data_IF_951611392634
#
_entry.id   IF_951611392634
#
_cell.length_a   1.000
_cell.length_b   1.000
_cell.length_c   1.000
_cell.angle_alpha   90.00
_cell.angle_beta   90.00
_cell.angle_gamma   90.00
#
_symmetry.space_group_name_H-M   'P 1'
#
loop_
_entity.id
_entity.type
_entity.pdbx_description
1 polymer ?
#
# COMPACT_ATOMS: atom_id res chain seq x y z
N UNK A 1 -4.06 -18.17 -8.04
CA UNK A 1 -3.30 -17.69 -7.27
C UNK A 1 -1.79 -18.76 -7.46
N UNK A 2 -0.46 -18.38 -7.64
CA UNK A 2 0.45 -19.33 -7.70
C UNK A 2 0.76 -20.31 -6.95
N UNK A 3 0.92 -21.21 -6.67
CA UNK A 3 1.61 -22.41 -6.13
C UNK A 3 2.60 -22.56 -6.40
N UNK A 4 3.61 -21.97 -5.49
CA UNK A 4 4.68 -22.16 -5.38
C UNK A 4 5.39 -22.71 -4.36
N UNK A 5 6.35 -23.54 -3.96
CA UNK A 5 7.12 -24.07 -3.21
C UNK A 5 8.27 -23.47 -2.63
N UNK A 6 8.04 -22.85 -1.60
CA UNK A 6 9.37 -22.27 -1.07
C UNK A 6 9.72 -22.95 0.12
N UNK A 7 10.92 -23.46 0.66
CA UNK A 7 11.38 -23.43 1.73
C UNK A 7 10.71 -23.02 2.79
N UNK A 8 10.76 -23.96 3.90
CA UNK A 8 10.60 -23.41 5.37
C UNK A 8 11.51 -22.23 5.64
N UNK A 9 11.00 -21.25 6.66
CA UNK A 9 11.86 -20.44 7.05
C UNK A 9 12.34 -20.89 8.55
N UNK A 10 13.74 -20.61 8.91
CA UNK A 10 14.33 -20.65 9.72
C UNK A 10 14.23 -20.06 11.14
N UNK A 11 13.27 -19.05 10.53
CA UNK A 11 12.82 -18.22 11.70
C UNK A 11 11.69 -18.29 12.57
N UNK A 12 11.23 -18.30 13.97
CA UNK A 12 10.09 -18.44 13.69
C UNK A 12 8.99 -17.10 14.25
N UNK A 13 7.47 -16.86 14.27
CA UNK A 13 7.32 -16.09 14.45
C UNK A 13 7.46 -15.47 15.87
N UNK A 14 7.61 -14.06 15.92
CA UNK A 14 7.45 -13.65 17.66
C UNK A 14 6.55 -13.75 18.34
N UNK A 15 6.68 -13.26 19.38
CA UNK A 15 5.41 -13.58 20.60
C UNK A 15 4.81 -12.59 20.64
N UNK A 16 5.83 -11.01 20.23
CA UNK A 16 4.88 -9.92 21.00
C UNK A 16 4.12 -9.69 19.40
N UNK A 17 2.49 -9.28 19.90
CA UNK A 17 1.55 -9.25 19.14
C UNK A 17 1.78 -7.60 18.26
N UNK A 18 1.88 -7.69 16.78
CA UNK A 18 2.38 -6.48 15.89
C UNK A 18 1.79 -5.23 16.32
N UNK A 19 0.33 -5.25 16.81
CA UNK A 19 0.13 -3.56 17.47
C UNK A 19 0.89 -2.84 18.73
N UNK A 20 1.50 -4.01 19.37
CA UNK A 20 2.53 -3.85 20.90
C UNK A 20 3.91 -4.01 20.09
N UNK A 21 4.07 -4.71 18.96
CA UNK A 21 5.58 -4.11 18.61
C UNK A 21 5.88 -2.51 17.61
N UNK A 22 4.72 -2.81 16.46
CA UNK A 22 4.54 -0.93 16.06
C UNK A 22 5.08 -0.17 17.20
N UNK A 23 4.46 0.44 18.64
CA UNK A 23 4.42 0.95 19.72
C UNK A 23 5.92 0.96 20.14
N UNK A 24 6.12 -0.57 20.64
CA UNK A 24 8.18 -0.34 21.27
C UNK A 24 8.71 0.18 20.04
N UNK A 25 8.54 0.04 18.19
CA UNK A 25 9.09 -0.02 17.26
C UNK A 25 9.40 1.30 17.35
N UNK A 26 8.29 2.49 17.69
CA UNK A 26 7.95 3.82 17.29
C UNK A 26 8.70 4.81 18.33
N UNK A 27 8.31 3.75 19.69
CA UNK A 27 9.57 4.47 20.62
C UNK A 27 10.92 4.59 20.32
N UNK A 28 11.58 3.82 20.11
CA UNK A 28 12.94 3.09 19.93
C UNK A 28 13.67 4.54 18.57
N UNK A 29 12.51 4.83 17.84
CA UNK A 29 12.99 5.89 16.95
C UNK A 29 12.39 6.94 17.10
N UNK A 30 11.96 7.77 18.20
CA UNK A 30 11.48 8.31 18.51
C UNK A 30 11.04 9.87 16.92
N UNK A 31 9.87 9.00 16.25
CA UNK A 31 9.56 10.05 15.95
C UNK A 31 10.07 9.53 14.13
N UNK A 32 10.94 9.23 13.82
CA UNK A 32 11.40 9.17 12.98
C UNK A 32 10.85 7.50 12.08
N UNK A 33 10.27 6.85 12.29
CA UNK A 33 9.45 5.67 11.90
C UNK A 33 8.34 6.12 11.11
N UNK A 34 8.76 5.40 9.63
CA UNK A 34 7.71 5.40 9.05
C UNK A 34 7.09 3.73 8.77
N UNK A 35 5.85 4.04 8.77
CA UNK A 35 4.95 2.99 8.75
C UNK A 35 4.43 2.54 7.20
N UNK A 36 4.93 1.10 6.46
CA UNK A 36 4.27 1.23 5.24
C UNK A 36 3.27 -0.15 5.39
N UNK A 37 1.84 0.22 5.57
CA UNK A 37 0.69 -0.56 5.39
C UNK A 37 0.66 -0.84 4.22
N UNK A 38 0.44 -2.10 3.43
CA UNK A 38 -0.38 -2.76 2.39
C UNK A 38 -0.78 -3.77 2.50
N UNK A 39 -1.59 -3.86 3.77
CA UNK A 39 -2.35 -4.79 3.64
C UNK A 39 -3.76 -4.16 5.05
N UNK A 40 -5.05 -5.04 5.13
CA UNK A 40 -5.74 -4.46 6.11
C UNK A 40 -5.26 -3.27 7.66
N UNK A 41 -5.56 -2.48 7.73
CA UNK A 41 -5.10 -1.68 9.02
C UNK A 41 -5.60 -1.91 10.23
N UNK A 42 -6.03 -3.26 10.50
CA UNK A 42 -6.67 -3.81 11.57
C UNK A 42 -5.66 -3.80 12.92
N UNK A 43 -3.50 -4.48 12.28
CA UNK A 43 -2.69 -3.87 13.29
C UNK A 43 -2.86 -2.04 13.62
N UNK A 44 -2.38 -1.34 12.90
CA UNK A 44 -2.23 0.11 13.07
C UNK A 44 -3.72 0.73 13.98
N UNK A 45 -4.87 0.10 13.56
CA UNK A 45 -5.68 0.46 14.39
C UNK A 45 -5.91 0.16 15.47
N UNK A 46 -5.43 -0.97 15.77
CA UNK A 46 -5.43 -1.50 17.28
C UNK A 46 -4.14 -0.79 17.95
N UNK A 47 -3.21 -0.36 17.41
CA UNK A 47 -2.01 0.36 17.93
C UNK A 47 -2.20 1.50 18.31
N UNK A 48 -3.30 2.53 17.61
CA UNK A 48 -3.58 3.53 17.91
C UNK A 48 -4.98 3.48 18.67
N UNK A 49 -6.02 2.47 18.86
CA UNK A 49 -6.47 2.66 20.37
C UNK A 49 -5.90 2.19 21.49
N UNK A 50 -5.17 1.20 21.42
CA UNK A 50 -3.90 1.15 23.10
C UNK A 50 -3.72 2.06 23.31
N UNK A 51 -2.48 2.89 22.34
CA UNK A 51 -1.46 3.78 22.63
C UNK A 51 -1.53 5.13 22.42
N UNK A 52 -1.82 6.06 23.14
CA UNK A 52 -2.71 7.47 22.93
C UNK A 52 -1.56 8.32 22.30
N UNK A 53 -0.08 7.93 22.76
CA UNK A 53 0.80 8.41 22.13
C UNK A 53 1.41 7.98 21.02
N UNK A 54 0.93 6.95 20.30
CA UNK A 54 1.49 6.68 19.18
C UNK A 54 1.56 7.48 17.80
N UNK A 55 0.59 8.46 17.65
CA UNK A 55 0.62 9.55 16.51
C UNK A 55 1.75 10.53 16.47
N UNK A 56 2.19 10.53 18.25
CA UNK A 56 3.59 11.24 18.11
C UNK A 56 4.93 11.31 17.74
N UNK A 57 4.99 9.63 17.75
CA UNK A 57 6.53 8.75 17.73
C UNK A 57 6.34 8.06 16.57
N UNK A 58 5.42 8.16 15.19
CA UNK A 58 5.53 7.79 14.19
C UNK A 58 6.02 9.55 13.08
N UNK A 59 7.07 9.19 12.42
CA UNK A 59 7.05 10.23 11.03
C UNK A 59 5.98 10.35 10.69
N UNK A 60 5.39 9.09 9.54
CA UNK A 60 4.45 9.24 8.74
C UNK A 60 3.70 7.93 8.48
N UNK A 61 2.60 7.52 8.19
CA UNK A 61 2.23 6.24 7.61
C UNK A 61 2.21 6.35 6.34
N UNK A 62 2.38 5.64 5.66
CA UNK A 62 2.35 5.37 4.16
C UNK A 62 1.66 4.11 3.35
N UNK A 63 0.46 4.29 3.41
CA UNK A 63 -0.77 3.00 2.89
C UNK A 63 -0.69 2.38 1.82
N UNK A 64 -0.65 1.53 1.55
CA UNK A 64 -1.76 0.77 0.13
C UNK A 64 -3.35 0.71 0.27
N UNK A 65 -3.81 1.56 -0.11
CA UNK A 65 -5.59 1.16 -0.27
C UNK A 65 -6.05 2.15 -0.20
N UNK A 66 -7.56 1.85 -0.37
CA UNK A 66 -8.25 3.20 -0.82
C UNK A 66 -8.56 3.28 -1.99
N UNK A 67 -9.45 4.33 -2.20
CA UNK A 67 -9.46 5.03 -3.78
C UNK A 67 -10.52 6.30 -3.84
N UNK A 68 -9.46 6.94 -4.27
CA UNK A 68 -11.09 8.70 -4.25
C UNK A 68 -12.06 8.16 -5.43
N UNK A 69 -11.95 7.95 -6.50
CA UNK A 69 -12.92 7.48 -7.22
C UNK A 69 -13.63 6.28 -7.09
N UNK A 70 -13.02 4.64 -7.52
CA UNK A 70 -13.58 3.53 -7.65
C UNK A 70 -13.34 2.97 -6.18
N UNK A 71 -13.37 0.92 -6.77
CA UNK A 71 -12.75 0.34 -5.80
C UNK A 71 -12.75 -0.96 -6.57
N UNK A 72 -12.29 -1.99 -5.79
CA UNK A 72 -12.10 -3.07 -7.16
C UNK A 72 -12.41 -4.39 -6.61
N UNK A 73 -12.80 -4.50 -4.62
CA UNK A 73 -13.26 -5.27 -4.15
C UNK A 73 -15.21 -5.30 -4.24
N UNK A 74 -15.45 -3.64 -4.31
CA UNK A 74 -17.47 -3.37 -4.41
C UNK A 74 -16.68 -2.17 -5.48
N UNK A 75 -17.92 -1.77 -6.14
CA UNK A 75 -17.44 -0.80 -7.07
C UNK A 75 -17.21 0.34 -6.41
N UNK A 76 -17.33 0.55 -4.99
CA UNK A 76 -17.15 1.84 -3.93
C UNK A 76 -15.75 1.57 -3.47
N UNK A 77 -15.49 0.52 -3.38
CA UNK A 77 -14.05 -0.04 -2.12
C UNK A 77 -12.78 -0.73 -2.73
N UNK A 78 -11.58 -0.43 -1.95
CA UNK A 78 -10.64 -0.87 -2.15
C UNK A 78 -10.91 -2.18 -1.12
N UNK A 79 -9.75 -2.95 -1.18
CA UNK A 79 -10.32 -4.51 -0.64
C UNK A 79 -9.59 -4.11 1.13
N UNK A 80 -7.97 -3.67 0.89
CA UNK A 80 -7.56 -3.29 1.99
C UNK A 80 -8.12 -2.65 3.52
N UNK A 81 -9.35 -1.34 2.47
CA UNK A 81 -9.87 -0.82 3.78
C UNK A 81 -11.16 -1.28 3.93
N UNK A 82 -11.81 -2.52 2.74
CA UNK A 82 -13.62 -2.75 2.96
C UNK A 82 -13.09 -3.81 4.07
N UNK A 83 -12.35 -4.59 3.89
CA UNK A 83 -11.59 -5.37 4.92
C UNK A 83 -11.63 -4.86 6.51
N UNK A 84 -11.07 -3.85 6.95
CA UNK A 84 -11.50 -3.20 7.67
C UNK A 84 -11.51 -1.78 8.27
N UNK A 85 -12.90 -1.33 7.76
CA UNK A 85 -12.99 0.04 7.36
C UNK A 85 -12.95 0.87 9.05
N UNK A 86 -13.58 0.04 9.53
CA UNK A 86 -13.30 1.02 11.45
C UNK A 86 -11.92 0.97 11.66
N UNK A 87 -10.81 0.07 11.33
CA UNK A 87 -9.47 0.26 11.84
C UNK A 87 -8.88 1.65 10.49
N UNK A 88 -9.40 1.62 9.23
CA UNK A 88 -9.14 2.65 7.90
C UNK A 88 -9.82 3.74 8.64
N UNK A 89 -10.94 4.25 9.66
CA UNK A 89 -11.34 5.18 9.99
C UNK A 89 -10.10 5.94 11.14
N UNK A 90 -10.03 5.18 11.44
CA UNK A 90 -9.49 5.21 13.04
C UNK A 90 -8.01 5.85 12.46
N UNK A 91 -6.98 5.02 11.56
CA UNK A 91 -5.95 5.85 10.76
C UNK A 91 -6.28 7.06 10.44
N UNK A 92 -7.28 7.36 9.66
CA UNK A 92 -7.24 8.78 9.18
C UNK A 92 -7.86 9.52 10.14
N UNK A 93 -7.94 9.59 10.92
CA UNK A 93 -8.87 10.72 12.12
C UNK A 93 -7.50 10.63 13.06
N UNK A 94 -6.67 9.76 13.48
CA UNK A 94 -5.75 9.97 14.35
C UNK A 94 -4.77 10.76 14.78
N UNK A 95 -4.68 12.01 13.14
CA UNK A 95 -3.61 12.91 13.33
C UNK A 95 -2.43 12.76 13.38
N UNK A 96 -2.06 11.81 12.58
CA UNK A 96 -0.59 11.14 11.65
C UNK A 96 -0.93 11.76 10.62
N UNK A 97 0.37 12.32 10.01
CA UNK A 97 0.71 12.21 8.69
C UNK A 97 0.17 10.99 7.37
N UNK A 98 -0.56 10.63 7.15
CA UNK A 98 -1.16 9.76 6.10
C UNK A 98 -0.94 9.96 4.84
N UNK A 99 -0.33 8.74 4.17
CA UNK A 99 -0.63 9.11 2.39
C UNK A 99 -0.94 7.89 2.20
N UNK A 100 -1.82 8.11 1.33
CA UNK A 100 -3.01 7.28 0.23
C UNK A 100 -2.57 6.70 -0.86
N UNK A 101 -1.77 5.82 -0.63
CA UNK A 101 -1.14 5.44 -2.43
C UNK A 101 -2.90 4.22 -2.78
N UNK A 102 -3.69 4.88 -3.29
CA UNK A 102 -5.16 3.79 -3.62
C UNK A 102 -4.96 3.72 -4.75
N UNK A 103 -5.59 3.08 -5.24
CA UNK A 103 -6.06 2.32 -6.93
C UNK A 103 -5.82 3.46 -7.99
N UNK A 104 -6.16 4.93 -7.59
CA UNK A 104 -6.23 5.44 -8.28
C UNK A 104 -4.39 5.95 -9.26
N UNK A 105 -3.48 5.59 -8.50
CA UNK A 105 -2.38 5.39 -9.03
C UNK A 105 -1.46 4.11 -9.07
N UNK A 106 -2.16 3.26 -8.08
CA UNK A 106 -1.61 1.70 -8.13
C UNK A 106 -1.87 1.14 -9.44
N UNK A 107 -3.41 1.12 -10.41
CA UNK A 107 -3.51 0.64 -11.38
C UNK A 107 -2.93 1.17 -12.45
N UNK A 108 -2.44 2.20 -12.36
CA UNK A 108 -1.71 2.63 -13.61
C UNK A 108 0.20 2.25 -13.21
N UNK A 109 0.36 1.59 -12.16
CA UNK A 109 1.53 1.42 -11.91
C UNK A 109 1.53 -0.27 -12.15
N UNK A 110 1.44 -0.89 -13.64
CA UNK A 110 1.52 -2.06 -13.81
C UNK A 110 2.86 -2.46 -14.93
N UNK A 111 3.14 -3.74 -14.58
CA UNK A 111 4.27 -4.30 -15.42
C UNK A 111 3.22 -5.69 -16.32
N UNK A 112 4.01 -5.11 -17.83
CA UNK A 112 3.36 -6.12 -19.19
C UNK A 112 4.08 -7.86 -18.33
N UNK A 113 3.55 -8.61 -19.58
CA UNK A 113 3.97 -9.83 -19.46
C UNK A 113 5.79 -9.68 -20.01
N UNK A 114 5.74 -8.72 -20.75
CA UNK A 114 7.23 -8.68 -21.13
C UNK A 114 8.28 -8.33 -20.29
N UNK A 115 7.80 -7.17 -19.59
CA UNK A 115 8.07 -6.55 -18.66
C UNK A 115 8.78 -7.23 -17.10
N UNK A 116 7.70 -8.17 -17.01
CA UNK A 116 7.94 -9.44 -15.68
C UNK A 116 9.12 -10.39 -16.54
N UNK A 117 8.89 -10.80 -17.59
CA UNK A 117 10.01 -11.81 -17.94
C UNK A 117 11.59 -10.77 -17.84
N UNK A 118 11.38 -9.27 -18.35
CA UNK A 118 12.62 -8.50 -18.56
C UNK A 118 12.92 -8.48 -17.42
N UNK A 119 12.34 -8.26 -16.23
CA UNK A 119 12.57 -8.71 -14.45
C UNK A 119 13.35 -9.80 -14.38
N UNK A 120 12.54 -10.87 -14.72
CA UNK A 120 13.13 -12.16 -14.31
C UNK A 120 14.58 -12.39 -14.87
N UNK A 121 14.83 -11.53 -15.82
CA UNK A 121 15.89 -11.87 -16.74
C UNK A 121 17.03 -11.33 -16.10
N UNK A 122 17.21 -10.58 -15.08
CA UNK A 122 18.21 -9.63 -14.05
C UNK A 122 18.72 -10.51 -13.71
N UNK A 123 18.79 -11.84 -13.43
CA UNK A 123 19.33 -13.29 -13.34
C UNK A 123 18.88 -13.71 -12.09
N UNK A 124 19.12 -12.63 -10.37
CA UNK A 124 18.73 -12.93 -9.35
C UNK A 124 17.90 -13.51 -8.97
N UNK A 125 18.14 -14.60 -7.81
CA UNK A 125 17.25 -15.54 -7.51
C UNK A 125 15.83 -14.73 -6.96
N UNK A 126 15.87 -13.57 -6.58
CA UNK A 126 14.83 -12.55 -6.11
C UNK A 126 14.40 -12.49 -7.59
N UNK A 127 15.04 -11.66 -8.51
CA UNK A 127 14.34 -11.49 -9.59
C UNK A 127 13.41 -12.28 -9.94
N UNK A 128 13.83 -13.82 -10.14
CA UNK A 128 13.27 -14.87 -10.73
C UNK A 128 11.75 -15.19 -10.05
N UNK A 129 12.07 -14.86 -8.65
CA UNK A 129 11.07 -15.12 -7.72
C UNK A 129 9.76 -14.03 -8.08
N UNK A 130 10.45 -12.97 -7.85
CA UNK A 130 9.55 -11.80 -8.37
C UNK A 130 8.60 -12.27 -10.02
N UNK A 131 9.05 -12.56 -10.83
CA UNK A 131 8.62 -12.87 -12.14
C UNK A 131 7.99 -14.16 -11.68
N UNK A 132 7.82 -14.94 -11.31
CA UNK A 132 7.27 -16.48 -11.19
C UNK A 132 6.40 -16.41 -10.10
N UNK A 133 5.74 -15.60 -9.02
CA UNK A 133 5.00 -15.54 -8.21
C UNK A 133 3.66 -14.15 -8.72
N UNK A 134 4.38 -13.77 -9.37
CA UNK A 134 3.31 -12.68 -10.69
C UNK A 134 2.57 -12.97 -11.04
N UNK A 135 3.03 -14.58 -12.14
CA UNK A 135 2.16 -14.89 -12.76
C UNK A 135 0.77 -15.06 -13.23
N UNK A 136 0.28 -15.79 -11.86
CA UNK A 136 -1.08 -15.48 -11.61
C UNK A 136 -1.96 -14.86 -11.45
N UNK A 137 -1.55 -13.45 -10.94
CA UNK A 137 -2.17 -12.49 -11.16
C UNK A 137 -2.25 -11.71 -12.60
N UNK A 138 -0.89 -11.47 -13.12
CA UNK A 138 -1.02 -11.28 -14.44
C UNK A 138 -2.33 -12.19 -15.23
N UNK A 139 -2.26 -13.27 -14.96
CA UNK A 139 -3.60 -14.08 -15.89
C UNK A 139 -4.47 -13.19 -14.99
N UNK A 140 -4.72 -13.34 -13.82
CA UNK A 140 -6.22 -12.56 -13.49
C UNK A 140 -6.50 -11.15 -13.93
N UNK A 141 -5.36 -10.27 -14.02
CA UNK A 141 -5.80 -8.88 -14.50
C UNK A 141 -5.82 -9.27 -15.95
N UNK A 142 -5.37 -9.93 -16.80
CA UNK A 142 -5.61 -10.27 -17.97
C UNK A 142 -6.87 -10.29 -18.40
N UNK A 143 -7.55 -11.36 -17.60
CA UNK A 143 -9.02 -11.95 -17.23
C UNK A 143 -9.94 -10.78 -17.31
N UNK A 144 -9.36 -9.27 -16.72
CA UNK A 144 -10.24 -8.14 -16.54
C UNK A 144 -10.18 -7.10 -17.06
N UNK A 145 -8.80 -7.74 -18.46
CA UNK A 145 -8.76 -6.47 -19.48
C UNK A 145 -7.91 -5.46 -19.41
N UNK A 146 -6.89 -5.80 -18.31
CA UNK A 146 -5.98 -4.93 -17.66
C UNK A 146 -4.87 -5.21 -18.78
N UNK A 147 -3.67 -4.42 -19.09
CA UNK A 147 -2.64 -4.56 -19.26
C UNK A 147 -0.97 -5.22 -19.42
N UNK A 148 -1.63 -5.63 -17.75
CA UNK A 148 -0.45 -5.92 -16.88
C UNK A 148 -0.53 -6.24 -15.56
N UNK A 149 0.11 -6.80 -14.59
CA UNK A 149 0.09 -6.70 -13.48
C UNK A 149 0.39 -5.37 -12.16
N UNK A 150 -0.65 -5.03 -12.15
CA UNK A 150 -0.82 -3.83 -11.21
C UNK A 150 0.21 -4.45 -9.62
N UNK A 151 1.18 -3.60 -9.79
CA UNK A 151 2.26 -3.21 -8.85
C UNK A 151 1.58 -2.52 -7.88
N UNK A 152 0.91 -2.76 -6.51
CA UNK A 152 0.25 -2.01 -5.88
C UNK A 152 0.75 -1.94 -4.41
N UNK A 153 1.44 -2.76 -3.93
CA UNK A 153 2.24 -2.81 -3.01
C UNK A 153 3.64 -2.05 -3.05
N UNK A 154 4.05 -2.40 -4.05
CA UNK A 154 5.44 -2.10 -4.28
C UNK A 154 5.97 -0.50 -4.87
N UNK A 155 4.71 0.04 -5.36
CA UNK A 155 4.47 1.42 -5.21
C UNK A 155 4.57 1.88 -3.98
N UNK A 156 3.59 1.62 -3.09
CA UNK A 156 3.40 2.03 -1.65
C UNK A 156 4.89 2.61 -0.41
N UNK A 157 5.28 1.41 -1.46
CA UNK A 157 6.58 1.18 -0.63
C UNK A 157 7.73 1.86 -0.88
N UNK A 158 7.98 1.42 -2.18
CA UNK A 158 9.08 3.20 -3.44
C UNK A 158 9.00 4.44 -2.95
N UNK A 159 7.67 5.06 -2.61
CA UNK A 159 6.94 6.20 -2.49
C UNK A 159 7.40 6.17 -1.12
N UNK A 160 7.99 5.15 -0.35
CA UNK A 160 7.97 5.45 1.43
C UNK A 160 9.55 5.95 1.29
N UNK A 161 10.43 5.74 -0.05
CA UNK A 161 11.45 5.73 -0.11
C UNK A 161 12.07 7.00 -0.80
N UNK A 162 11.45 7.36 -1.86
CA UNK A 162 11.24 8.09 -2.62
C UNK A 162 10.11 8.78 -3.12
N UNK A 163 9.49 10.26 -2.45
CA UNK A 163 8.06 10.68 -2.39
C UNK A 163 7.99 11.00 -3.83
N UNK A 164 9.76 11.55 -4.92
CA UNK A 164 9.16 11.91 -6.20
C UNK A 164 8.60 11.08 -7.22
N UNK A 165 8.18 9.77 -6.83
CA UNK A 165 7.40 8.64 -7.66
C UNK A 165 6.19 9.13 -7.75
N UNK A 166 5.59 9.86 -6.99
CA UNK A 166 3.89 10.20 -6.87
C UNK A 166 3.59 11.64 -6.77
N UNK A 167 2.88 12.25 -7.67
CA UNK A 167 1.90 13.44 -6.84
C UNK A 167 1.44 13.11 -6.13
N UNK A 168 0.74 14.18 -5.08
CA UNK A 168 0.16 13.75 -3.99
C UNK A 168 -0.93 14.91 -3.46
N UNK A 169 -1.97 15.04 -3.18
CA UNK A 169 -2.67 16.42 -2.80
C UNK A 169 -3.07 16.43 -1.31
N UNK A 170 -3.39 17.35 -0.55
CA UNK A 170 -3.98 17.34 0.54
C UNK A 170 -5.48 17.30 0.76
N UNK A 171 -6.33 16.38 1.18
CA UNK A 171 -7.24 16.09 1.21
C UNK A 171 -7.90 15.40 2.20
N UNK A 172 -9.31 15.98 2.55
CA UNK A 172 -9.98 15.20 3.63
C UNK A 172 -9.91 13.77 3.18
N UNK A 173 -10.20 13.07 4.24
CA UNK A 173 -10.63 11.88 3.52
C UNK A 173 -11.01 10.82 5.23
N UNK A 174 -12.48 10.23 4.71
CA UNK A 174 -13.46 9.46 5.76
C UNK A 174 -13.54 8.17 5.41
N UNK A 175 -13.89 7.41 5.98
CA UNK A 175 -14.10 5.83 5.37
C UNK A 175 -15.59 5.64 5.97
N UNK A 176 -16.43 5.22 5.01
CA UNK A 176 -18.08 4.90 5.29
C UNK A 176 -17.86 3.45 5.62
N UNK A 177 -18.42 3.73 7.16
CA UNK A 177 -18.68 2.20 7.73
C UNK A 177 -19.73 1.49 8.34
N UNK A 178 -20.70 1.81 7.75
CA UNK A 178 -22.37 1.83 8.24
C UNK A 178 -23.10 1.48 6.31
N UNK A 179 -22.93 2.33 5.50
CA UNK A 179 -23.39 2.40 4.09
C UNK A 179 -23.38 0.75 3.60
N UNK A 180 -24.98 0.52 3.74
CA UNK A 180 -25.09 -1.21 2.84
C UNK A 180 -24.43 -1.01 1.46
N UNK A 181 -24.33 0.21 0.36
CA UNK A 181 -23.28 0.04 -0.73
C UNK A 181 -21.99 0.56 -0.83
N UNK A 182 -22.16 1.57 0.30
CA UNK A 182 -20.40 1.89 0.17
C UNK A 182 -19.51 1.82 1.26
N UNK A 183 -19.83 1.09 2.36
CA UNK A 183 -19.25 0.00 3.06
C UNK A 183 -17.64 -0.03 2.80
N UNK A 184 -16.61 0.62 3.53
CA UNK A 184 -15.11 1.03 3.06
C UNK A 184 -14.57 1.52 1.78
N UNK A 185 -15.38 2.61 1.61
CA UNK A 185 -15.02 3.71 0.31
C UNK A 185 -14.42 4.34 1.39
N UNK A 186 -13.31 5.14 0.93
CA UNK A 186 -12.65 6.60 0.98
C UNK A 186 -12.65 7.64 0.60
N UNK A 187 -13.93 8.27 0.97
CA UNK A 187 -14.94 9.45 0.66
C UNK A 187 -13.71 11.04 0.94
N UNK A 188 -13.56 11.44 -0.03
CA UNK A 188 -12.47 12.75 -0.48
C UNK A 188 -13.12 13.96 -0.71
N UNK A 189 -12.45 14.70 -0.39
CA UNK A 189 -13.22 15.88 -1.08
C UNK A 189 -12.10 16.64 -2.00
N UNK A 190 -11.38 15.63 -2.70
CA UNK A 190 -10.51 16.56 -3.50
C UNK A 190 -11.18 16.93 -5.01
N UNK A 191 -11.98 15.86 -4.99
CA UNK A 191 -13.13 16.15 -6.79
C UNK A 191 -14.40 16.63 -6.41
N UNK A 192 -15.00 17.45 -5.59
CA UNK A 192 -16.15 18.27 -4.85
C UNK A 192 -15.31 19.78 -4.43
N UNK A 193 -16.58 20.33 -4.59
CA UNK A 193 -16.65 21.57 -4.28
C UNK A 193 -17.10 21.73 -2.17
N UNK A 194 -17.30 20.37 -1.69
CA UNK A 194 -17.11 20.47 -0.37
C UNK A 194 -15.85 20.38 0.19
N UNK A 195 -15.75 20.95 1.18
CA UNK A 195 -14.55 21.14 2.09
C UNK A 195 -14.42 20.46 3.60
N UNK A 196 -13.59 19.25 3.36
CA UNK A 196 -13.16 19.21 4.79
C UNK A 196 -12.08 18.97 5.26
N UNK A 197 -11.72 18.65 6.68
CA UNK A 197 -10.56 18.89 7.56
C UNK A 197 -9.24 18.15 6.57
N UNK A 198 -8.20 18.40 6.19
CA UNK A 198 -7.42 17.63 5.59
C UNK A 198 -6.54 17.23 6.78
N UNK A 199 -6.94 15.69 6.50
CA UNK A 199 -5.88 14.49 7.44
C UNK A 199 -5.34 13.84 6.23
N UNK A 200 -4.60 13.58 5.21
CA UNK A 200 -4.09 12.59 4.38
C UNK A 200 -3.64 13.07 3.56
N UNK A 201 -2.34 13.11 2.99
CA UNK A 201 -1.88 13.23 1.71
C UNK A 201 -2.52 12.37 0.65
N UNK A 202 -3.34 12.33 -0.40
CA UNK A 202 -3.70 11.19 -1.40
C UNK A 202 -2.88 11.28 -2.41
N UNK A 203 -2.42 9.77 -2.97
CA UNK A 203 -1.46 10.03 -4.66
C UNK A 203 -2.43 10.37 -5.59
N UNK A 204 -2.47 10.79 -6.47
CA UNK A 204 -3.07 11.42 -7.32
C UNK A 204 -2.28 11.08 -9.27
N UNK A 205 -1.30 10.75 -8.85
CA UNK A 205 -0.47 10.78 -10.16
C UNK A 205 1.01 10.12 -9.95
N UNK A 206 1.13 8.81 -11.14
CA UNK A 206 2.29 7.76 -10.63
C UNK A 206 2.59 8.54 -12.55
N UNK A 207 4.25 8.41 -12.14
CA UNK A 207 5.33 8.20 -14.02
C UNK A 207 5.14 6.74 -13.85
N UNK A 208 4.86 6.06 -14.77
CA UNK A 208 4.80 4.59 -14.71
C UNK A 208 6.29 3.91 -15.29
N UNK A 209 6.75 4.27 -15.92
CA UNK A 209 7.98 4.52 -16.57
C UNK A 209 9.28 4.63 -15.09
N UNK A 210 9.21 6.23 -14.59
CA UNK A 210 9.84 5.96 -13.68
C UNK A 210 9.68 4.95 -12.47
N UNK A 211 8.87 4.58 -11.92
CA UNK A 211 8.37 3.49 -11.30
C UNK A 211 9.05 2.45 -11.36
N UNK A 212 8.68 1.98 -12.89
CA UNK A 212 9.11 0.51 -13.62
C UNK A 212 10.72 0.68 -13.15
N UNK A 213 11.29 1.93 -13.62
CA UNK A 213 13.02 2.39 -13.80
C UNK A 213 13.28 1.63 -12.79
N UNK A 214 12.66 2.40 -11.40
CA UNK A 214 13.53 2.09 -9.82
C UNK A 214 12.75 0.90 -9.18
N UNK A 215 11.91 0.55 -9.19
CA UNK A 215 11.82 -0.94 -9.05
C UNK A 215 12.78 -2.03 -9.80
N UNK A 216 13.32 -1.86 -11.45
CA UNK A 216 14.10 -2.80 -11.75
C UNK A 216 15.62 -2.23 -10.72
N UNK A 217 15.69 -0.93 -10.74
CA UNK A 217 17.41 -0.77 -10.13
C UNK A 217 17.16 -1.35 -8.59
N UNK A 218 16.51 -1.53 -8.17
CA UNK A 218 16.21 -2.08 -7.07
C UNK A 218 16.32 -3.67 -7.26
N UNK A 219 15.55 -4.18 -7.98
CA UNK A 219 15.68 -5.58 -8.48
C UNK A 219 17.36 -5.70 -8.35
N UNK A 220 17.51 -5.27 -9.64
CA UNK A 220 19.04 -5.61 -10.22
C UNK A 220 20.13 -5.40 -8.65
N UNK A 221 20.02 -4.80 -7.84
CA UNK A 221 21.01 -4.86 -6.32
C UNK A 221 20.76 -6.32 -6.12
N UNK A 222 20.59 -7.20 -6.28
CA UNK A 222 20.28 -8.87 -6.26
C UNK A 222 20.81 -9.36 -6.91
N UNK A 223 21.51 -9.17 -8.16
CA UNK A 223 22.82 -9.58 -8.94
C UNK A 223 24.03 -8.75 -8.73
N UNK A 224 23.68 -7.97 -8.11
CA UNK A 224 25.30 -7.29 -7.82
C UNK A 224 26.67 -8.23 -6.97
N UNK A 225 26.10 -9.40 -6.54
CA UNK A 225 27.36 -10.40 -5.89
C UNK A 225 27.48 -11.53 -6.94
#
# INVERSE_FOLDING_TARGET
MNELSLPPSRRQPEELPAWDAIYETAKRFEGELTVVAIGPLTNLGLALLKYKALPKLLKRVVLMGGAAVGGNVTPAAEFNVFADPEAADIVFNSGLDVVMCGLDVTVPAYLTAEELDELGALGSKQAKFARDVSQGVLKYSHGYGLPGMCMHDPLALLYADDEALLKTERAGVRVETKGKLTRGKTVTDLYSDKKMEKNARVATGVDREAFKRRLFETMAQYGAE
#
